data_IF_513401885710
#
_entry.id   IF_513401885710
#
_cell.length_a   1.000
_cell.length_b   1.000
_cell.length_c   1.000
_cell.angle_alpha   90.00
_cell.angle_beta   90.00
_cell.angle_gamma   90.00
#
_symmetry.space_group_name_H-M   'P 1'
#
loop_
_entity.id
_entity.type
_entity.pdbx_description
1 polymer ?
#
# COMPACT_ATOMS: atom_id res chain seq x y z
N UNK A 1 -65.86 -10.51 2.16
CA UNK A 1 -64.73 -8.95 1.77
C UNK A 1 -64.00 -9.01 2.77
N UNK A 2 -64.27 -8.77 4.24
CA UNK A 2 -63.29 -8.46 5.07
C UNK A 2 -61.97 -9.80 5.21
N UNK A 3 -62.13 -10.71 4.72
CA UNK A 3 -61.53 -11.82 5.01
C UNK A 3 -60.35 -11.85 3.58
N UNK A 4 -60.47 -11.00 2.81
CA UNK A 4 -59.77 -11.42 1.79
C UNK A 4 -58.52 -9.89 1.91
N UNK A 5 -58.84 -8.80 2.95
CA UNK A 5 -58.76 -7.60 2.64
C UNK A 5 -57.16 -7.80 3.96
N UNK A 6 -57.70 -8.91 5.26
CA UNK A 6 -56.64 -9.15 6.14
C UNK A 6 -55.79 -9.98 5.84
N UNK A 7 -56.16 -11.30 4.76
CA UNK A 7 -55.11 -11.58 4.40
C UNK A 7 -53.82 -11.10 2.87
N UNK A 8 -54.40 -10.05 2.08
CA UNK A 8 -53.29 -8.95 1.49
C UNK A 8 -52.84 -8.67 2.51
N UNK A 9 -53.17 -7.95 3.77
CA UNK A 9 -52.24 -7.30 4.09
C UNK A 9 -51.05 -8.21 4.86
N UNK A 10 -51.42 -9.40 5.43
CA UNK A 10 -50.43 -10.31 5.86
C UNK A 10 -49.55 -10.39 4.80
N UNK A 11 -50.23 -10.80 3.64
CA UNK A 11 -48.90 -11.01 2.70
C UNK A 11 -48.19 -9.71 2.34
N UNK A 12 -48.66 -8.20 2.76
CA UNK A 12 -47.85 -7.33 1.85
C UNK A 12 -46.94 -6.83 3.24
N UNK A 13 -47.25 -7.44 4.54
CA UNK A 13 -46.05 -7.37 5.73
C UNK A 13 -45.52 -8.30 5.31
N UNK A 14 -45.92 -9.53 4.99
CA UNK A 14 -44.47 -10.72 4.41
C UNK A 14 -43.54 -10.47 3.39
N UNK A 15 -44.10 -9.96 2.71
CA UNK A 15 -43.54 -8.99 1.16
C UNK A 15 -42.88 -8.02 1.86
N UNK A 16 -43.23 -7.26 2.29
CA UNK A 16 -42.47 -6.04 2.76
C UNK A 16 -41.29 -6.38 4.36
N UNK A 17 -41.31 -7.90 5.19
CA UNK A 17 -40.27 -8.17 5.53
C UNK A 17 -39.66 -9.61 4.86
N UNK A 18 -39.81 -9.43 3.36
CA UNK A 18 -38.82 -9.98 2.39
C UNK A 18 -37.70 -8.74 1.77
N UNK A 19 -38.14 -7.63 2.35
CA UNK A 19 -38.05 -5.93 1.50
C UNK A 19 -36.72 -5.37 2.88
N UNK A 20 -36.88 -5.98 3.89
CA UNK A 20 -36.38 -5.49 4.94
C UNK A 20 -34.66 -6.66 5.46
N UNK A 21 -34.33 -7.15 4.53
CA UNK A 21 -32.44 -7.59 4.94
C UNK A 21 -31.77 -7.95 3.33
N UNK A 22 -32.18 -6.93 2.95
CA UNK A 22 -30.94 -6.41 2.24
C UNK A 22 -29.71 -6.16 3.22
N UNK A 23 -28.95 -7.67 3.79
CA UNK A 23 -27.72 -6.46 4.04
C UNK A 23 -27.18 -6.00 2.97
N UNK A 24 -26.92 -4.66 3.01
CA UNK A 24 -25.83 -4.10 2.40
C UNK A 24 -24.85 -4.55 3.07
N UNK A 25 -23.82 -5.94 2.32
CA UNK A 25 -23.15 -6.36 2.56
C UNK A 25 -22.07 -5.81 2.16
N UNK A 26 -21.85 -4.69 3.14
CA UNK A 26 -20.98 -3.72 3.39
C UNK A 26 -19.42 -4.28 2.87
N UNK A 27 -18.64 -4.11 1.91
CA UNK A 27 -17.37 -4.78 0.91
C UNK A 27 -16.10 -4.07 2.49
N UNK A 28 -15.54 -4.95 2.28
CA UNK A 28 -14.22 -4.52 3.11
C UNK A 28 -13.26 -4.27 1.70
N UNK A 29 -12.86 -2.81 1.81
CA UNK A 29 -11.72 -2.33 0.83
C UNK A 29 -10.36 -2.67 1.62
N UNK A 30 -9.32 -3.33 0.86
CA UNK A 30 -8.07 -3.35 0.57
C UNK A 30 -7.76 -3.58 -0.39
N UNK A 31 -5.92 -3.82 -0.67
CA UNK A 31 -5.73 -3.95 -1.98
C UNK A 31 -5.94 -5.20 -3.17
N UNK A 32 -6.86 -6.04 -2.30
CA UNK A 32 -7.37 -7.36 -2.60
C UNK A 32 -8.45 -6.89 -4.49
N UNK A 33 -9.57 -5.59 -3.49
CA UNK A 33 -10.69 -5.26 -3.78
C UNK A 33 -10.22 -3.92 -4.66
N UNK A 34 -9.11 -3.14 -4.22
CA UNK A 34 -8.59 -1.96 -4.82
C UNK A 34 -9.20 -2.28 -6.78
N UNK A 35 -10.07 -1.36 -6.79
CA UNK A 35 -10.12 -0.73 -8.03
C UNK A 35 -9.10 -0.11 -9.03
N UNK A 36 -8.63 -1.55 -9.84
CA UNK A 36 -7.22 -1.16 -10.90
C UNK A 36 -7.51 -2.01 -12.19
N UNK A 37 -7.25 -1.20 -13.29
CA UNK A 37 -6.46 -2.01 -14.19
C UNK A 37 -5.18 -2.34 -14.31
N UNK A 38 -4.69 -3.92 -14.64
CA UNK A 38 -3.75 -4.17 -14.14
C UNK A 38 -3.45 -5.08 -15.38
N UNK A 39 -2.57 -4.53 -16.02
CA UNK A 39 -2.02 -5.07 -17.68
C UNK A 39 -0.49 -6.11 -17.14
N UNK A 40 -0.36 -7.01 -17.82
CA UNK A 40 0.94 -7.66 -17.82
C UNK A 40 1.14 -7.84 -19.32
N UNK A 41 2.24 -7.85 -19.90
CA UNK A 41 3.09 -7.99 -21.18
C UNK A 41 3.88 -8.38 -20.99
N UNK A 42 3.90 -9.54 -21.50
CA UNK A 42 4.65 -11.17 -21.37
C UNK A 42 5.58 -11.09 -22.72
N UNK A 43 6.85 -11.05 -22.51
CA UNK A 43 7.62 -11.57 -23.56
C UNK A 43 7.86 -13.21 -23.85
N UNK A 44 7.18 -13.50 -25.32
CA UNK A 44 6.98 -14.55 -25.70
C UNK A 44 8.38 -15.29 -26.82
N UNK A 45 9.57 -14.41 -27.06
CA UNK A 45 10.29 -14.81 -27.91
C UNK A 45 10.98 -15.80 -27.71
N UNK A 46 12.03 -15.97 -28.75
CA UNK A 46 13.07 -17.23 -28.92
C UNK A 46 13.68 -17.30 -27.78
N UNK A 47 14.28 -15.79 -27.56
CA UNK A 47 15.08 -16.13 -26.24
C UNK A 47 14.59 -16.62 -24.74
N UNK A 48 13.37 -16.52 -24.30
CA UNK A 48 12.25 -17.27 -23.62
C UNK A 48 12.31 -18.34 -23.94
N UNK A 49 12.06 -18.77 -24.96
CA UNK A 49 11.98 -20.47 -25.31
C UNK A 49 10.57 -21.04 -24.63
N UNK A 50 10.16 -22.18 -24.95
CA UNK A 50 8.61 -23.19 -24.32
C UNK A 50 8.71 -23.09 -22.88
N UNK A 51 9.65 -23.77 -22.31
CA UNK A 51 9.69 -24.31 -21.00
C UNK A 51 9.86 -23.12 -20.16
N UNK A 52 10.38 -21.29 -20.10
CA UNK A 52 10.76 -20.96 -19.48
C UNK A 52 8.85 -19.98 -19.24
N UNK A 53 8.33 -19.91 -20.70
CA UNK A 53 7.34 -19.43 -20.56
C UNK A 53 6.06 -20.05 -20.02
N UNK A 54 6.63 -21.34 -19.62
CA UNK A 54 5.53 -22.32 -18.90
C UNK A 54 5.92 -21.45 -17.36
N UNK A 55 6.90 -21.30 -16.98
CA UNK A 55 7.24 -20.53 -15.70
C UNK A 55 6.62 -18.97 -15.56
N UNK A 56 7.08 -18.62 -16.49
CA UNK A 56 6.46 -17.08 -16.77
C UNK A 56 4.84 -16.93 -16.34
N UNK A 57 3.79 -17.98 -17.47
CA UNK A 57 2.82 -18.51 -17.31
C UNK A 57 2.24 -18.72 -15.63
N UNK A 58 2.69 -19.46 -14.86
CA UNK A 58 2.47 -20.23 -13.68
C UNK A 58 2.55 -18.73 -12.62
N UNK A 59 3.86 -17.73 -12.81
CA UNK A 59 3.78 -16.76 -12.12
C UNK A 59 2.99 -15.81 -12.35
N UNK A 60 2.25 -15.56 -13.54
CA UNK A 60 0.82 -14.75 -14.15
C UNK A 60 -0.27 -15.07 -13.45
N UNK A 61 -0.26 -16.46 -13.21
CA UNK A 61 -1.50 -17.17 -12.18
C UNK A 61 -1.22 -17.35 -10.52
N UNK A 62 -0.19 -16.63 -10.42
CA UNK A 62 0.02 -16.48 -8.90
C UNK A 62 0.17 -15.42 -8.32
N UNK A 63 1.00 -14.82 -9.02
CA UNK A 63 0.56 -12.82 -8.85
C UNK A 63 -1.29 -12.69 -8.60
N UNK A 64 -1.92 -12.97 -9.72
CA UNK A 64 -3.15 -12.87 -9.93
C UNK A 64 -4.23 -13.14 -9.03
N UNK A 65 -3.89 -14.16 -8.46
CA UNK A 65 -4.45 -14.88 -6.92
C UNK A 65 -4.38 -14.19 -5.78
N UNK A 66 -3.59 -13.17 -6.32
CA UNK A 66 -3.86 -12.28 -4.65
C UNK A 66 -5.15 -11.20 -4.76
N UNK A 67 -5.64 -11.35 -6.09
CA UNK A 67 -6.46 -9.92 -5.96
C UNK A 67 -8.06 -10.76 -6.62
N UNK A 68 -9.01 -9.93 -5.85
CA UNK A 68 -10.27 -10.27 -6.15
C UNK A 68 -10.61 -9.72 -7.74
N UNK A 69 -10.85 -10.51 -8.83
CA UNK A 69 -11.29 -10.15 -10.19
C UNK A 69 -12.70 -9.80 -10.28
N UNK A 70 -13.10 -8.90 -10.69
CA UNK A 70 -14.43 -8.63 -11.27
C UNK A 70 -14.81 -6.98 -11.69
N UNK A 71 -16.03 -7.04 -12.34
CA UNK A 71 -16.27 -5.30 -13.07
C UNK A 71 -16.01 -4.33 -11.99
N UNK A 72 -16.06 -4.43 -10.58
CA UNK A 72 -15.94 -3.39 -9.71
C UNK A 72 -14.75 -3.50 -8.27
N UNK A 73 -13.84 -4.50 -9.00
CA UNK A 73 -12.67 -5.11 -8.34
C UNK A 73 -11.17 -4.73 -9.67
N UNK A 74 -10.57 -5.26 -9.12
CA UNK A 74 -9.36 -5.48 -10.39
C UNK A 74 -9.96 -6.33 -11.47
N UNK A 75 -9.45 -5.61 -13.02
CA UNK A 75 -9.57 -5.82 -13.89
C UNK A 75 -8.40 -6.23 -14.75
N UNK A 76 -7.60 -7.54 -14.94
CA UNK A 76 -6.76 -8.16 -15.67
C UNK A 76 -6.49 -8.24 -16.96
N UNK A 77 -5.61 -7.64 -18.03
CA UNK A 77 -5.29 -7.83 -19.02
C UNK A 77 -4.33 -8.55 -19.36
N UNK A 78 -3.99 -9.23 -20.27
CA UNK A 78 -2.32 -9.78 -20.85
C UNK A 78 -2.85 -9.17 -22.36
N UNK A 79 -1.11 -9.05 -22.73
CA UNK A 79 -0.83 -9.07 -24.03
C UNK A 79 0.57 -9.65 -23.76
N UNK A 80 0.74 -10.91 -24.80
CA UNK A 80 2.18 -11.57 -25.26
C UNK A 80 2.27 -10.70 -26.51
N UNK A 81 4.02 -10.55 -26.27
CA UNK A 81 5.08 -9.99 -27.93
C UNK A 81 5.94 -10.86 -28.38
N UNK A 82 6.30 -10.82 -29.63
CA UNK A 82 7.69 -11.61 -29.79
C UNK A 82 7.76 -10.24 -31.03
N UNK A 83 7.19 -10.96 -32.68
CA UNK A 83 7.75 -10.39 -33.62
C UNK A 83 6.05 -9.19 -33.72
N UNK A 84 5.44 -9.34 -33.30
CA UNK A 84 4.22 -8.54 -33.09
C UNK A 84 3.45 -8.86 -31.89
N UNK A 85 2.64 -7.92 -30.81
CA UNK A 85 2.00 -8.61 -29.77
C UNK A 85 0.54 -8.90 -30.41
N UNK A 86 0.31 -9.82 -29.45
CA UNK A 86 -1.10 -10.65 -29.22
C UNK A 86 -2.09 -10.33 -28.06
N UNK A 87 -3.52 -10.10 -28.64
CA UNK A 87 -4.05 -9.68 -26.93
C UNK A 87 -4.43 -11.35 -26.41
N UNK A 88 -4.01 -11.61 -25.42
CA UNK A 88 -4.63 -13.28 -24.76
C UNK A 88 -5.57 -12.97 -24.25
N UNK A 89 -5.65 -11.55 -23.88
CA UNK A 89 -6.74 -11.53 -22.55
C UNK A 89 -7.73 -10.04 -22.31
N UNK A 90 -8.18 -9.70 -23.00
CA UNK A 90 -8.87 -8.28 -22.63
C UNK A 90 -9.10 -7.54 -21.56
N UNK A 91 -9.06 -6.51 -21.27
CA UNK A 91 -9.60 -5.47 -20.08
C UNK A 91 -11.15 -5.87 -19.60
N UNK A 92 -11.44 -6.58 -18.38
CA UNK A 92 -13.19 -6.70 -17.96
C UNK A 92 -13.69 -8.05 -18.89
N UNK A 93 -12.80 -8.70 -19.38
CA UNK A 93 -13.13 -9.76 -20.47
C UNK A 93 -13.78 -10.99 -19.18
N UNK A 94 -13.48 -10.89 -17.84
CA UNK A 94 -13.69 -11.75 -16.77
C UNK A 94 -14.22 -11.28 -15.64
N UNK A 95 -15.66 -11.77 -14.93
CA UNK A 95 -16.12 -11.48 -13.77
C UNK A 95 -15.59 -12.03 -12.93
N UNK A 96 -14.81 -13.25 -12.52
CA UNK A 96 -13.97 -14.03 -11.61
C UNK A 96 -12.85 -14.64 -11.98
N UNK A 97 -11.97 -14.81 -10.96
CA UNK A 97 -10.87 -14.99 -10.98
C UNK A 97 -10.52 -16.18 -11.30
N UNK A 98 -11.49 -17.57 -11.16
CA UNK A 98 -11.45 -18.54 -11.72
C UNK A 98 -11.51 -19.16 -13.10
N UNK A 99 -12.15 -18.43 -14.06
CA UNK A 99 -12.33 -18.55 -15.30
C UNK A 99 -10.82 -17.47 -15.90
N UNK A 100 -10.86 -16.29 -15.49
CA UNK A 100 -9.32 -15.57 -15.73
C UNK A 100 -8.02 -16.82 -15.62
N UNK A 101 -7.95 -17.20 -14.47
CA UNK A 101 -6.98 -18.09 -14.80
C UNK A 101 -6.86 -19.56 -15.72
N UNK A 102 -8.25 -20.21 -15.54
CA UNK A 102 -8.14 -20.95 -17.09
C UNK A 102 -7.87 -20.26 -18.43
N UNK A 103 -8.17 -19.34 -18.79
CA UNK A 103 -7.91 -18.59 -19.68
C UNK A 103 -6.35 -18.40 -19.59
N UNK A 104 -4.99 -18.05 -18.39
CA UNK A 104 -3.94 -17.03 -18.73
C UNK A 104 -3.31 -18.81 -18.45
N UNK A 105 -3.63 -19.81 -18.39
CA UNK A 105 -3.50 -21.10 -18.48
C UNK A 105 -3.30 -21.58 -19.92
N UNK A 106 -3.75 -21.17 -20.62
CA UNK A 106 -4.25 -21.12 -21.71
C UNK A 106 -3.19 -20.72 -22.90
N UNK A 107 -2.64 -20.05 -22.32
CA UNK A 107 -1.92 -18.87 -23.27
C UNK A 107 -0.73 -19.83 -24.01
N UNK A 108 -0.61 -19.67 -25.32
CA UNK A 108 0.51 -20.61 -26.21
C UNK A 108 1.73 -19.29 -26.18
N UNK A 109 2.64 -20.02 -25.88
CA UNK A 109 4.35 -20.06 -26.95
C UNK A 109 4.32 -19.17 -27.96
N UNK A 110 4.67 -17.84 -28.74
CA UNK A 110 4.76 -17.76 -29.82
C UNK A 110 5.94 -18.15 -30.12
N UNK A 111 7.38 -17.82 -29.78
CA UNK A 111 8.73 -17.41 -30.33
C UNK A 111 8.73 -16.25 -31.76
N UNK A 112 9.40 -16.51 -31.84
CA UNK A 112 10.01 -15.13 -32.64
C UNK A 112 10.74 -13.95 -31.74
N UNK A 113 11.31 -12.47 -32.88
CA UNK A 113 11.97 -11.54 -32.62
C UNK A 113 10.96 -11.06 -30.95
N UNK A 114 11.79 -10.04 -30.44
CA UNK A 114 11.40 -9.32 -29.15
C UNK A 114 11.16 -7.67 -29.40
N UNK A 115 9.88 -7.40 -29.63
CA UNK A 115 9.62 -5.88 -29.65
C UNK A 115 8.77 -4.93 -28.40
N UNK A 116 9.19 -4.63 -27.82
CA UNK A 116 8.95 -4.49 -26.60
C UNK A 116 7.89 -3.28 -26.63
N UNK A 117 8.80 -2.33 -27.28
CA UNK A 117 7.93 -1.16 -27.66
C UNK A 117 6.47 -0.99 -28.15
N UNK A 118 6.35 -1.60 -29.69
CA UNK A 118 5.49 -1.90 -29.89
C UNK A 118 4.38 -2.83 -29.09
N UNK A 119 5.01 -3.57 -27.98
CA UNK A 119 3.82 -4.29 -27.13
C UNK A 119 3.46 -2.96 -26.00
N UNK A 120 4.51 -2.46 -25.54
CA UNK A 120 3.89 -1.41 -24.51
C UNK A 120 2.53 -0.30 -25.25
N UNK A 121 3.27 0.21 -26.41
CA UNK A 121 2.24 0.99 -27.43
C UNK A 121 0.58 0.59 -27.36
N UNK A 122 0.77 -0.90 -28.42
CA UNK A 122 -0.69 -1.52 -28.20
C UNK A 122 -1.53 -1.82 -27.14
N UNK A 123 -0.65 -2.44 -25.77
CA UNK A 123 -1.60 -2.15 -24.41
C UNK A 123 -1.94 -0.68 -24.05
N UNK A 124 -1.37 0.51 -24.46
CA UNK A 124 -2.14 1.88 -24.53
C UNK A 124 -3.11 1.94 -25.38
N UNK A 125 -2.94 1.64 -26.86
CA UNK A 125 -4.07 1.58 -27.67
C UNK A 125 -5.06 0.93 -27.71
N UNK A 126 -4.59 -0.61 -27.43
CA UNK A 126 -5.99 -1.00 -27.44
C UNK A 126 -6.48 -2.02 -26.11
N UNK A 127 -5.49 -1.92 -24.87
CA UNK A 127 -6.08 -1.99 -23.77
C UNK A 127 -6.90 -1.00 -23.29
N UNK A 128 -5.45 -0.22 -22.39
CA UNK A 128 -5.61 0.60 -21.63
C UNK A 128 -6.95 2.28 -22.41
N UNK A 129 -6.95 2.60 -23.84
CA UNK A 129 -7.99 2.74 -24.31
C UNK A 129 -9.77 2.51 -24.18
N UNK A 130 -9.77 0.69 -24.71
CA UNK A 130 -10.87 0.77 -24.26
C UNK A 130 -11.16 0.75 -22.68
N UNK A 131 -10.42 0.81 -21.90
CA UNK A 131 -11.07 0.74 -20.65
C UNK A 131 -12.06 2.11 -20.08
N UNK A 132 -13.14 2.00 -20.07
CA UNK A 132 -13.94 2.98 -19.44
C UNK A 132 -13.81 3.58 -17.99
N UNK A 133 -13.00 2.93 -17.83
CA UNK A 133 -12.67 3.17 -16.00
C UNK A 133 -11.69 4.24 -15.71
N UNK A 134 -11.98 5.15 -15.29
CA UNK A 134 -11.26 6.08 -14.60
C UNK A 134 -10.57 5.69 -13.13
N UNK A 135 -9.93 4.88 -13.30
CA UNK A 135 -9.22 4.12 -11.66
C UNK A 135 -7.33 4.04 -12.33
N UNK A 136 -6.78 3.76 -11.46
CA UNK A 136 -5.43 3.27 -11.14
C UNK A 136 -5.42 2.08 -12.21
N UNK A 137 -4.22 2.26 -13.03
CA UNK A 137 -3.95 1.92 -14.35
C UNK A 137 -2.46 1.60 -14.19
N UNK A 138 -1.89 0.11 -14.12
CA UNK A 138 -0.57 -0.54 -14.14
C UNK A 138 -0.57 -1.27 -15.17
N UNK A 139 0.50 -1.03 -16.00
CA UNK A 139 1.25 -2.21 -16.10
C UNK A 139 2.72 -3.01 -15.83
N UNK A 140 2.40 -4.03 -16.40
CA UNK A 140 4.13 -5.44 -15.54
C UNK A 140 4.58 -5.83 -16.85
N UNK A 141 5.79 -5.13 -17.44
CA UNK A 141 6.00 -5.47 -18.90
C UNK A 141 7.46 -6.72 -18.10
N UNK A 142 7.25 -7.59 -18.46
CA UNK A 142 8.43 -8.59 -18.43
C UNK A 142 8.81 -9.17 -20.09
N UNK A 143 10.56 -9.03 -19.89
CA UNK A 143 11.26 -9.38 -20.78
C UNK A 143 12.45 -10.10 -20.47
N UNK A 144 13.62 -10.59 -21.16
CA UNK A 144 14.58 -11.53 -20.64
C UNK A 144 15.79 -11.29 -21.80
N UNK A 145 15.43 -10.09 -22.84
CA UNK A 145 16.53 -9.09 -23.32
C UNK A 145 16.25 -7.89 -23.86
N UNK A 146 17.62 -7.65 -24.57
CA UNK A 146 17.37 -6.09 -25.36
C UNK A 146 16.17 -6.25 -26.31
N UNK A 147 15.03 -5.12 -26.46
CA UNK A 147 14.14 -5.26 -27.33
C UNK A 147 15.14 -4.63 -29.13
N UNK A 148 14.27 -5.43 -29.52
CA UNK A 148 15.02 -4.65 -31.41
C UNK A 148 14.17 -3.72 -31.77
N UNK A 149 13.15 -3.36 -31.35
CA UNK A 149 12.87 -1.82 -31.35
C UNK A 149 12.54 -0.99 -30.16
N UNK A 150 12.55 0.83 -30.66
CA UNK A 150 12.57 1.38 -29.99
C UNK A 150 11.44 1.42 -28.45
N UNK A 151 11.76 1.19 -27.27
CA UNK A 151 10.71 1.34 -26.18
C UNK A 151 10.59 2.59 -25.47
N UNK A 152 11.15 3.38 -25.44
CA UNK A 152 11.49 5.26 -24.75
C UNK A 152 9.66 5.84 -24.99
N UNK A 153 9.69 5.75 -26.51
CA UNK A 153 8.85 6.71 -26.90
C UNK A 153 7.50 6.09 -26.40
N UNK A 154 7.12 4.81 -26.87
CA UNK A 154 5.83 4.02 -26.57
C UNK A 154 6.01 4.27 -25.02
N UNK A 155 7.04 3.79 -24.17
CA UNK A 155 6.71 4.24 -22.06
C UNK A 155 6.34 5.59 -22.16
N UNK A 156 6.81 6.53 -22.58
CA UNK A 156 6.76 7.79 -22.33
C UNK A 156 5.69 8.38 -22.33
N UNK A 157 4.89 7.68 -24.04
CA UNK A 157 3.37 7.82 -23.78
C UNK A 157 2.52 7.61 -23.10
N UNK A 158 2.40 5.82 -22.82
CA UNK A 158 2.06 5.48 -21.85
C UNK A 158 1.74 6.17 -20.49
N UNK A 159 3.27 6.59 -19.95
CA UNK A 159 3.04 6.82 -18.42
C UNK A 159 2.78 8.45 -18.36
N UNK A 160 2.47 9.54 -19.41
CA UNK A 160 1.56 10.29 -19.82
C UNK A 160 0.53 10.29 -19.66
N UNK A 161 -0.25 9.12 -20.27
CA UNK A 161 -1.01 8.71 -20.52
C UNK A 161 -1.78 7.96 -18.87
N UNK A 162 -0.46 7.97 -17.36
CA UNK A 162 -1.11 7.94 -16.53
C UNK A 162 -1.41 6.73 -15.94
N UNK A 163 -0.72 5.49 -16.71
CA UNK A 163 -0.43 4.27 -16.65
C UNK A 163 1.11 4.26 -15.55
N UNK A 164 1.45 3.31 -14.69
CA UNK A 164 2.55 3.04 -14.01
C UNK A 164 2.91 1.72 -14.64
N UNK A 165 4.30 2.02 -15.13
CA UNK A 165 4.78 0.89 -15.79
C UNK A 165 6.23 0.14 -14.93
N UNK A 166 6.15 -1.34 -14.51
CA UNK A 166 6.90 -1.91 -14.03
C UNK A 166 7.92 -2.97 -14.90
N UNK A 167 9.19 -2.51 -14.90
CA UNK A 167 9.87 -3.19 -15.87
C UNK A 167 10.26 -4.49 -14.86
N UNK A 168 10.41 -5.96 -15.43
CA UNK A 168 11.09 -7.47 -14.63
C UNK A 168 11.64 -7.63 -16.03
N UNK A 169 13.26 -7.80 -15.69
CA UNK A 169 14.57 -7.90 -16.01
C UNK A 169 15.16 -9.74 -15.75
N UNK A 170 14.95 -10.39 -16.63
CA UNK A 170 15.04 -12.29 -16.49
C UNK A 170 16.10 -12.25 -17.09
N UNK A 171 17.28 -12.89 -16.72
CA UNK A 171 18.42 -13.11 -16.91
C UNK A 171 19.64 -12.12 -17.66
N UNK A 172 20.61 -12.18 -17.66
CA UNK A 172 21.80 -11.73 -18.34
C UNK A 172 21.69 -10.43 -19.42
N UNK A 173 21.03 -10.73 -20.34
CA UNK A 173 20.69 -10.44 -21.42
C UNK A 173 20.11 -9.34 -21.75
N UNK A 174 19.44 -8.72 -20.48
CA UNK A 174 18.93 -7.48 -20.22
C UNK A 174 19.37 -6.29 -20.20
N UNK A 175 19.25 -4.98 -20.84
CA UNK A 175 19.75 -3.73 -20.77
C UNK A 175 19.15 -2.96 -19.57
N UNK A 176 19.97 -2.63 -18.73
CA UNK A 176 20.04 -1.60 -17.19
C UNK A 176 19.03 -0.35 -18.13
N UNK A 177 19.71 0.43 -18.73
CA UNK A 177 18.91 1.03 -19.45
C UNK A 177 17.81 1.20 -20.20
N UNK A 178 17.45 0.06 -20.83
CA UNK A 178 16.06 -0.14 -21.20
C UNK A 178 15.16 -0.21 -20.12
N UNK A 179 15.77 -1.63 -19.50
CA UNK A 179 14.03 -1.41 -18.74
C UNK A 179 14.10 0.15 -17.84
N UNK A 180 14.98 0.55 -17.50
CA UNK A 180 14.84 2.13 -16.63
C UNK A 180 13.84 3.33 -17.90
N UNK A 181 14.50 2.79 -19.07
CA UNK A 181 13.45 3.74 -20.01
C UNK A 181 11.79 3.39 -19.87
N UNK A 182 12.06 1.60 -19.92
CA UNK A 182 10.05 1.65 -19.87
C UNK A 182 9.88 2.02 -18.65
N UNK A 183 10.27 1.29 -17.12
CA UNK A 183 9.64 2.04 -15.97
C UNK A 183 9.12 2.81 -15.41
N UNK A 184 8.58 3.39 -14.55
CA UNK A 184 8.19 4.44 -13.91
C UNK A 184 9.49 5.03 -12.92
N UNK A 185 9.66 6.20 -12.41
CA UNK A 185 10.79 6.81 -11.46
C UNK A 185 10.21 6.77 -10.15
N UNK A 186 10.76 6.24 -9.06
CA UNK A 186 12.25 6.39 -9.19
C UNK A 186 12.57 4.65 -9.67
N UNK A 187 13.98 4.04 -10.65
CA UNK A 187 13.97 2.71 -10.78
C UNK A 187 14.07 1.67 -9.68
N UNK A 188 14.58 2.11 -8.36
CA UNK A 188 14.93 1.45 -7.31
C UNK A 188 13.29 1.06 -7.00
N UNK A 189 12.29 1.31 -6.90
CA UNK A 189 10.95 0.89 -6.97
C UNK A 189 10.25 0.31 -8.09
N UNK A 190 10.29 0.67 -9.76
CA UNK A 190 9.63 -0.01 -10.54
C UNK A 190 10.44 -0.86 -11.86
N UNK A 191 11.70 -0.84 -11.29
CA UNK A 191 12.41 -1.64 -11.98
C UNK A 191 13.16 -3.22 -11.44
N UNK A 192 12.90 -4.49 -12.18
CA UNK A 192 12.90 -5.88 -10.82
C UNK A 192 14.07 -6.50 -12.25
N UNK A 193 15.29 -7.19 -11.24
CA UNK A 193 15.84 -7.98 -11.91
C UNK A 193 15.75 -9.15 -11.59
N UNK A 194 16.02 -9.96 -11.89
CA UNK A 194 15.90 -11.46 -11.75
C UNK A 194 16.60 -12.68 -12.40
N UNK A 195 17.28 -13.10 -11.63
CA UNK A 195 18.97 -13.80 -12.37
C UNK A 195 18.35 -14.83 -13.27
N UNK A 196 16.79 -15.43 -13.16
CA UNK A 196 16.52 -16.53 -14.07
C UNK A 196 15.32 -16.57 -13.70
N UNK A 197 14.27 -17.63 -14.84
CA UNK A 197 13.10 -17.63 -14.83
C UNK A 197 12.52 -18.57 -13.31
N UNK A 198 13.47 -19.50 -12.64
CA UNK A 198 12.80 -19.96 -11.83
C UNK A 198 12.46 -19.01 -10.60
N UNK A 199 13.92 -18.14 -10.55
CA UNK A 199 13.72 -17.26 -8.91
C UNK A 199 13.19 -15.81 -9.44
N UNK A 200 12.00 -16.41 -10.41
CA UNK A 200 11.26 -15.03 -10.57
C UNK A 200 10.04 -15.33 -9.38
N UNK A 201 9.85 -16.49 -9.30
CA UNK A 201 8.74 -16.90 -8.41
C UNK A 201 9.24 -16.14 -7.07
N UNK A 202 10.31 -15.42 -6.51
CA UNK A 202 10.99 -14.84 -5.80
C UNK A 202 10.36 -13.41 -5.34
N UNK A 203 10.12 -12.94 -6.45
CA UNK A 203 9.89 -11.42 -6.38
C UNK A 203 8.26 -11.37 -6.32
N UNK A 204 7.34 -12.43 -6.42
CA UNK A 204 6.06 -12.69 -5.98
C UNK A 204 5.35 -11.36 -5.21
N UNK A 205 5.76 -11.57 -3.93
CA UNK A 205 5.57 -10.86 -2.89
C UNK A 205 6.14 -9.42 -2.91
N UNK A 206 6.88 -8.96 -2.95
CA UNK A 206 7.53 -7.79 -3.51
C UNK A 206 6.77 -7.16 -4.39
N UNK A 207 6.94 -7.91 -5.16
CA UNK A 207 5.41 -7.05 -6.80
C UNK A 207 4.33 -7.42 -6.25
N UNK A 208 4.03 -8.25 -5.47
CA UNK A 208 1.93 -8.12 -4.54
C UNK A 208 2.23 -6.70 -3.78
N UNK A 209 3.21 -6.32 -3.29
CA UNK A 209 3.21 -5.58 -2.31
C UNK A 209 3.64 -3.85 -3.25
N UNK A 210 3.81 -3.99 -3.79
CA UNK A 210 4.50 -2.67 -5.17
C UNK A 210 3.37 -2.32 -5.51
N UNK A 211 2.29 -3.25 -6.37
CA UNK A 211 0.92 -3.06 -6.84
C UNK A 211 0.14 -2.70 -5.84
N UNK A 212 -0.03 -3.44 -3.94
CA UNK A 212 -0.64 -2.86 -3.21
C UNK A 212 -0.45 -1.18 -2.99
N UNK A 213 0.79 -0.62 -3.55
CA UNK A 213 1.35 0.44 -3.02
C UNK A 213 0.91 1.08 -4.29
N UNK A 214 0.38 0.86 -5.32
CA UNK A 214 -0.51 1.84 -6.35
C UNK A 214 -1.63 1.70 -6.23
N UNK A 215 -2.37 0.82 -6.21
CA UNK A 215 -3.58 0.46 -5.68
C UNK A 215 -4.23 1.53 -4.81
N UNK A 216 -3.53 1.20 -3.71
CA UNK A 216 -4.21 1.94 -2.21
C UNK A 216 -3.78 3.13 -1.64
N UNK A 217 -2.38 3.46 -2.52
CA UNK A 217 -2.02 4.55 -0.99
C UNK A 217 -2.41 5.72 -2.44
N UNK A 218 -3.36 6.85 -2.90
CA UNK A 218 -3.30 7.52 -4.31
C UNK A 218 -2.20 8.90 -3.29
N UNK A 219 -1.70 9.01 -2.24
CA UNK A 219 -1.56 10.77 -1.24
C UNK A 219 0.14 10.40 -1.88
N UNK A 220 1.06 11.68 -1.86
CA UNK A 220 2.52 11.52 -2.63
C UNK A 220 2.93 12.40 -0.99
N UNK A 221 3.83 11.73 -0.13
CA UNK A 221 4.20 12.63 1.17
C UNK A 221 5.49 13.04 1.03
N UNK A 222 5.72 14.53 1.13
CA UNK A 222 6.91 15.15 1.03
C UNK A 222 7.87 14.55 1.93
N UNK A 223 9.11 14.18 1.53
CA UNK A 223 10.24 13.52 2.38
C UNK A 223 11.63 14.11 2.34
N UNK A 224 12.45 13.95 3.07
CA UNK A 224 13.54 15.31 2.38
C UNK A 224 14.42 14.74 1.09
N UNK A 225 14.38 13.53 0.49
CA UNK A 225 15.14 13.12 -0.46
C UNK A 225 13.95 12.39 -1.70
N UNK A 226 12.76 12.59 -1.19
CA UNK A 226 11.85 11.96 -2.24
C UNK A 226 10.20 11.74 -1.98
N UNK A 227 9.36 11.88 -3.29
CA UNK A 227 8.12 11.50 -2.39
C UNK A 227 7.77 10.02 -2.11
N UNK A 228 7.39 9.92 -0.93
CA UNK A 228 6.76 8.69 -0.36
C UNK A 228 5.31 8.24 -0.52
N UNK A 229 4.99 7.08 -1.32
CA UNK A 229 3.50 6.66 -0.82
C UNK A 229 2.83 6.68 0.39
N UNK A 230 1.88 7.06 0.55
CA UNK A 230 1.69 6.95 2.37
C UNK A 230 0.09 7.88 2.30
N UNK A 231 -0.31 8.01 3.37
CA UNK A 231 -1.54 8.76 3.99
C UNK A 231 -1.22 9.93 5.28
N UNK A 232 -0.94 11.35 5.14
CA UNK A 232 -0.73 12.73 6.00
C UNK A 232 -2.25 12.34 7.08
N UNK A 233 -2.36 11.71 7.89
CA UNK A 233 -4.10 11.68 8.82
C UNK A 233 -4.01 12.76 9.06
N UNK A 234 -3.06 13.73 9.92
CA UNK A 234 -3.69 15.33 10.48
C UNK A 234 -4.05 15.84 8.77
N UNK A 235 -3.61 15.64 7.56
CA UNK A 235 -3.96 16.38 6.65
C UNK A 235 -5.44 15.59 5.96
N UNK A 236 -5.76 14.74 5.57
CA UNK A 236 -7.08 13.77 5.62
C UNK A 236 -7.96 14.31 6.79
N UNK A 237 -7.87 14.39 7.60
CA UNK A 237 -8.24 15.02 9.25
C UNK A 237 -8.94 16.43 8.84
N UNK A 238 -8.10 16.90 8.31
CA UNK A 238 -8.28 18.73 8.07
C UNK A 238 -7.53 19.31 9.19
N UNK A 239 -7.04 18.81 9.95
CA UNK A 239 -6.33 19.57 11.33
C UNK A 239 -5.87 20.95 11.18
N UNK A 240 -5.24 21.06 10.09
CA UNK A 240 -4.43 22.39 9.78
C UNK A 240 -6.07 23.87 9.99
N UNK A 241 -7.22 23.60 9.70
CA UNK A 241 -8.33 24.14 9.75
C UNK A 241 -8.84 24.03 10.89
N UNK A 242 -9.17 22.85 11.34
CA UNK A 242 -9.83 22.83 12.99
C UNK A 242 -9.61 23.29 14.17
N UNK A 243 -7.48 23.11 14.27
CA UNK A 243 -6.80 23.20 15.12
C UNK A 243 -6.36 24.44 15.07
N UNK A 244 -6.73 25.96 16.12
CA UNK A 244 -6.20 27.38 15.91
C UNK A 244 -4.39 27.53 16.48
N UNK A 245 -4.19 26.17 17.56
CA UNK A 245 -2.94 26.36 18.11
C UNK A 245 -1.79 25.71 17.60
N UNK A 246 -0.85 26.66 17.36
CA UNK A 246 0.41 26.20 16.54
C UNK A 246 1.43 25.79 18.11
N UNK A 247 2.05 24.58 17.72
CA UNK A 247 3.18 24.17 18.62
C UNK A 247 4.52 24.82 17.52
N UNK A 248 5.79 25.20 18.08
CA UNK A 248 7.07 25.12 16.93
C UNK A 248 8.13 24.24 18.60
N UNK A 249 8.46 23.16 17.29
CA UNK A 249 9.13 22.23 17.91
C UNK A 249 10.71 23.15 17.85
N UNK A 250 11.60 23.71 18.86
CA UNK A 250 13.25 23.78 18.30
C UNK A 250 13.94 22.67 18.79
N UNK A 251 14.87 22.47 18.02
CA UNK A 251 15.83 23.46 17.01
C UNK A 251 15.25 23.24 15.26
N UNK A 252 14.35 22.73 15.44
CA UNK A 252 13.48 22.15 13.76
C UNK A 252 13.10 22.96 13.08
N UNK A 253 12.40 23.78 14.00
CA UNK A 253 11.29 24.72 13.06
C UNK A 253 9.98 24.58 12.71
N UNK A 254 9.73 22.63 13.01
CA UNK A 254 8.56 22.24 12.43
C UNK A 254 7.67 22.74 13.53
N UNK A 255 6.32 22.44 12.96
CA UNK A 255 5.19 23.09 13.41
C UNK A 255 3.97 22.06 14.10
N UNK A 256 3.90 21.89 15.37
CA UNK A 256 2.82 21.01 15.96
C UNK A 256 1.12 21.41 16.25
N UNK A 257 0.73 20.98 16.62
CA UNK A 257 -0.80 21.07 17.04
C UNK A 257 -0.70 20.63 18.45
N UNK A 258 -1.72 21.69 18.91
CA UNK A 258 -1.84 21.49 20.39
C UNK A 258 -3.49 21.44 20.12
N UNK A 259 -4.14 19.59 20.65
CA UNK A 259 -5.24 19.25 20.57
C UNK A 259 -5.60 19.45 22.27
N UNK A 260 -7.24 20.00 21.84
CA UNK A 260 -8.14 20.46 22.72
C UNK A 260 -9.42 19.13 22.74
N UNK A 261 -9.95 19.87 24.20
CA UNK A 261 -11.42 18.57 24.34
C UNK A 261 -12.15 18.74 23.43
N UNK A 262 -12.27 20.06 23.05
CA UNK A 262 -13.40 20.95 22.47
C UNK A 262 -13.32 20.83 20.89
N UNK A 263 -12.16 19.99 20.33
CA UNK A 263 -12.01 19.64 18.95
C UNK A 263 -12.56 18.30 18.45
N UNK A 264 -13.13 18.07 17.67
CA UNK A 264 -13.56 16.78 16.81
C UNK A 264 -12.17 16.40 15.41
N UNK A 265 -11.94 15.78 15.82
CA UNK A 265 -10.94 15.12 14.76
C UNK A 265 -11.12 14.03 14.13
N UNK A 266 -12.26 13.93 13.55
CA UNK A 266 -13.39 12.76 12.90
C UNK A 266 -13.54 12.95 11.87
N UNK A 267 -13.38 12.04 10.63
CA UNK A 267 -13.34 12.50 9.14
C UNK A 267 -14.35 10.69 8.61
N UNK A 268 -14.95 11.03 7.90
CA UNK A 268 -15.37 9.29 6.77
C UNK A 268 -13.88 8.58 6.74
N UNK A 269 -13.93 7.25 6.82
CA UNK A 269 -12.93 6.13 6.84
C UNK A 269 -12.37 6.70 5.00
N UNK A 270 -13.57 6.78 4.25
CA UNK A 270 -13.50 6.76 2.61
C UNK A 270 -13.02 8.08 1.89
N UNK A 271 -13.02 9.27 2.86
CA UNK A 271 -12.53 10.25 2.61
C UNK A 271 -10.74 10.45 2.93
N UNK A 272 -10.21 9.52 4.00
CA UNK A 272 -9.02 9.49 4.63
C UNK A 272 -8.53 8.38 3.66
N UNK A 273 -8.95 6.94 3.29
CA UNK A 273 -8.35 5.91 3.31
C UNK A 273 -9.57 5.24 2.30
N UNK A 274 -9.51 5.77 0.77
CA UNK A 274 -10.41 5.58 0.00
C UNK A 274 -10.85 4.07 -0.66
N UNK A 275 -9.40 2.96 -0.49
CA UNK A 275 -9.22 1.85 -1.11
C UNK A 275 -8.65 1.21 0.30
N UNK A 276 -9.12 1.30 1.41
CA UNK A 276 -8.22 0.60 2.70
C UNK A 276 -6.84 0.76 2.66
N UNK A 277 -6.09 0.08 3.32
CA UNK A 277 -4.89 0.07 3.45
C UNK A 277 -4.03 -1.03 2.74
N UNK A 278 -2.74 -0.80 2.91
CA UNK A 278 -1.62 -2.23 2.11
C UNK A 278 -1.75 -2.84 3.33
N UNK A 279 -1.26 -4.48 2.45
CA UNK A 279 -1.08 -5.47 3.37
C UNK A 279 0.30 -5.39 4.58
N UNK A 280 0.83 -4.19 4.22
CA UNK A 280 2.34 -4.05 5.44
C UNK A 280 2.64 -2.70 4.86
N UNK A 281 2.70 -1.49 5.60
CA UNK A 281 3.06 -0.84 6.36
C UNK A 281 3.63 0.10 7.42
N UNK A 282 3.96 1.17 7.50
CA UNK A 282 4.91 1.80 8.73
C UNK A 282 3.64 2.81 9.26
N UNK A 283 3.29 2.63 10.17
CA UNK A 283 2.88 3.79 11.07
C UNK A 283 3.91 4.92 11.62
N UNK A 284 3.71 6.40 11.75
CA UNK A 284 4.52 6.81 12.54
C UNK A 284 3.53 8.16 13.01
N UNK A 285 4.01 7.98 14.23
CA UNK A 285 3.46 9.13 15.15
C UNK A 285 4.44 10.08 16.11
N UNK A 286 4.57 11.06 15.94
CA UNK A 286 5.61 12.12 17.26
C UNK A 286 4.59 12.97 17.64
N UNK A 287 4.44 12.67 18.86
CA UNK A 287 3.42 13.54 19.83
C UNK A 287 4.02 13.56 21.38
N UNK A 288 3.13 14.37 22.27
CA UNK A 288 3.23 14.63 23.83
C UNK A 288 1.90 14.84 24.31
N UNK A 289 2.19 13.32 25.27
CA UNK A 289 0.53 13.76 25.99
C UNK A 289 0.77 14.36 27.71
N UNK A 290 -0.49 13.92 28.53
CA UNK A 290 -0.30 13.90 29.93
C UNK A 290 -1.55 13.16 30.10
N UNK A 291 -1.60 12.36 30.28
CA UNK A 291 -3.37 11.04 29.70
C UNK A 291 -2.89 9.57 30.93
N UNK A 292 -4.07 9.65 31.93
CA UNK A 292 -3.73 9.22 33.08
C UNK A 292 -5.16 7.41 32.82
N UNK A 293 -5.77 7.90 31.57
CA UNK A 293 -6.63 7.31 31.10
C UNK A 293 -6.45 6.31 30.26
N UNK A 294 -7.27 4.97 29.63
CA UNK A 294 -6.72 4.08 28.25
C UNK A 294 -7.51 5.34 26.96
N UNK A 295 -6.85 5.54 25.80
CA UNK A 295 -7.25 6.60 24.91
C UNK A 295 -6.91 5.65 23.67
N UNK A 296 -7.29 5.88 22.53
CA UNK A 296 -6.83 5.53 20.61
C UNK A 296 -6.36 6.84 20.61
N UNK A 297 -4.79 6.75 20.10
CA UNK A 297 -4.24 7.70 19.65
C UNK A 297 -4.55 8.01 18.05
N UNK A 298 -5.09 6.79 17.70
CA UNK A 298 -5.91 6.57 15.95
C UNK A 298 -6.62 5.52 16.00
N UNK A 299 -7.83 5.91 15.54
CA UNK A 299 -8.49 4.68 15.07
C UNK A 299 -9.61 4.77 14.01
N UNK A 300 -9.66 3.47 13.37
CA UNK A 300 -10.72 3.53 12.37
C UNK A 300 -11.75 2.26 12.77
N UNK A 301 -12.79 3.00 12.95
CA UNK A 301 -14.37 2.41 13.56
C UNK A 301 -14.79 1.70 11.77
N UNK A 302 -15.81 0.62 12.69
CA UNK A 302 -16.97 0.37 11.24
C UNK A 302 -18.45 1.63 11.84
N UNK A 303 -19.30 1.73 11.07
CA UNK A 303 -20.50 2.24 10.95
C UNK A 303 -20.97 2.07 12.36
N UNK A 304 -21.03 0.46 12.89
CA UNK A 304 -21.81 0.28 13.69
C UNK A 304 -20.79 1.56 15.67
N UNK A 305 -19.48 1.50 14.91
CA UNK A 305 -18.96 2.00 16.01
C UNK A 305 -17.36 0.77 16.77
N UNK A 306 -17.79 -0.10 15.98
CA UNK A 306 -16.31 -1.55 16.48
C UNK A 306 -14.97 -0.85 15.74
N UNK A 307 -13.97 -1.04 16.83
CA UNK A 307 -12.68 -0.60 16.09
C UNK A 307 -12.37 -1.79 15.10
N UNK A 308 -11.89 -1.21 14.19
CA UNK A 308 -10.85 -2.45 13.16
C UNK A 308 -9.57 -1.98 13.05
N UNK A 309 -9.22 -0.95 13.28
CA UNK A 309 -7.87 -1.01 13.73
C UNK A 309 -7.55 0.52 14.94
N UNK A 310 -6.80 0.46 15.82
CA UNK A 310 -6.67 1.45 16.90
C UNK A 310 -5.23 0.92 17.31
N UNK A 311 -4.38 2.12 17.01
CA UNK A 311 -3.42 2.61 18.21
C UNK A 311 -3.96 3.08 19.43
N UNK A 312 -3.96 2.13 20.72
CA UNK A 312 -4.22 2.28 21.93
C UNK A 312 -3.15 2.57 22.86
N UNK A 313 -3.01 3.77 23.53
CA UNK A 313 -2.56 4.04 24.89
C UNK A 313 -3.03 4.02 26.11
N UNK A 314 -2.67 3.07 27.21
CA UNK A 314 -3.12 3.15 28.24
C UNK A 314 -2.29 3.94 29.49
N UNK A 315 -2.97 4.57 29.96
CA UNK A 315 -2.29 5.74 30.96
C UNK A 315 -2.20 5.28 32.48
N UNK A 316 -2.47 4.20 32.37
CA UNK A 316 -2.62 3.57 33.49
C UNK A 316 -1.91 2.52 34.14
N UNK A 317 -1.72 1.60 33.06
CA UNK A 317 -1.06 -0.03 33.12
C UNK A 317 0.16 0.66 32.12
N UNK A 318 0.54 1.81 32.03
CA UNK A 318 1.48 2.16 30.75
C UNK A 318 2.03 1.19 29.64
N UNK A 319 1.03 0.69 29.16
CA UNK A 319 1.10 -0.46 27.37
C UNK A 319 0.78 0.71 26.50
N UNK A 320 1.02 0.16 25.17
CA UNK A 320 0.62 0.32 24.10
C UNK A 320 -0.12 -1.17 23.77
N UNK A 321 -1.38 -0.84 22.80
CA UNK A 321 -1.76 -1.93 22.11
C UNK A 321 -1.99 -1.75 20.68
N UNK A 322 -1.52 -1.88 19.81
CA UNK A 322 -2.20 -2.17 18.16
C UNK A 322 -3.37 -3.16 17.90
N UNK A 323 -4.84 -2.63 17.46
CA UNK A 323 -5.62 -3.43 17.02
C UNK A 323 -5.87 -3.53 15.90
N UNK A 324 -6.46 -4.63 14.80
CA UNK A 324 -6.14 -4.44 14.11
C UNK A 324 -7.41 -6.08 13.00
N UNK A 325 -7.74 -5.81 11.83
CA UNK A 325 -8.18 -6.95 11.81
C UNK A 325 -7.77 -8.42 11.40
N UNK A 326 -8.49 -9.58 11.16
CA UNK A 326 -8.11 -11.01 11.55
C UNK A 326 -8.53 -11.58 10.24
N UNK A 327 -8.37 -12.47 9.71
CA UNK A 327 -8.83 -13.51 9.01
C UNK A 327 -9.70 -14.99 9.79
N UNK A 328 -8.97 -14.51 11.15
CA UNK A 328 -9.46 -16.06 12.45
C UNK A 328 -10.29 -15.33 13.24
N UNK A 329 -10.41 -14.61 13.45
CA UNK A 329 -11.12 -13.73 14.72
C UNK A 329 -12.15 -12.67 14.33
N UNK A 330 -12.36 -12.35 13.27
CA UNK A 330 -12.35 -11.27 12.55
C UNK A 330 -11.38 -9.78 13.00
N UNK A 331 -11.10 -10.31 14.20
CA UNK A 331 -10.12 -8.60 14.81
C UNK A 331 -8.64 -9.22 16.08
N UNK A 332 -8.04 -8.81 15.82
CA UNK A 332 -6.79 -9.09 17.14
C UNK A 332 -5.89 -7.58 18.02
N UNK A 333 -5.54 -7.76 18.60
CA UNK A 333 -4.70 -7.05 19.62
C UNK A 333 -3.79 -7.78 19.72
N UNK A 334 -2.14 -7.11 19.70
CA UNK A 334 -1.28 -7.20 20.04
C UNK A 334 -0.45 -5.68 21.13
N UNK A 335 -0.60 -6.38 22.00
CA UNK A 335 -0.16 -5.54 23.08
C UNK A 335 1.07 -5.41 23.69
N UNK A 336 1.85 -4.33 23.91
CA UNK A 336 3.08 -4.05 23.89
C UNK A 336 3.51 -3.70 25.69
N UNK A 337 4.32 -4.50 26.46
CA UNK A 337 4.02 -4.47 27.53
C UNK A 337 6.02 -4.19 28.18
N UNK A 338 6.80 -4.09 27.39
CA UNK A 338 7.89 -4.20 27.60
C UNK A 338 7.87 -2.56 28.71
N UNK A 339 9.19 -2.32 29.66
CA UNK A 339 9.54 -1.52 30.65
C UNK A 339 10.00 0.10 29.64
N UNK A 340 10.61 -0.35 28.34
CA UNK A 340 10.56 0.88 27.37
C UNK A 340 9.33 1.39 27.29
N UNK A 341 8.32 0.78 27.23
CA UNK A 341 6.78 1.16 26.81
C UNK A 341 6.63 2.88 27.75
N UNK A 342 6.70 2.51 28.97
CA UNK A 342 6.59 3.17 30.23
C UNK A 342 7.61 4.48 29.57
N UNK A 343 8.08 4.81 28.81
CA UNK A 343 9.32 6.04 28.55
C UNK A 343 8.15 7.09 27.99
N UNK A 344 7.19 6.67 26.90
CA UNK A 344 6.12 7.17 26.46
C UNK A 344 4.86 8.47 27.64
N UNK A 345 5.03 7.76 28.35
CA UNK A 345 4.34 8.36 29.59
C UNK A 345 4.85 9.49 30.72
N UNK A 346 6.65 9.99 30.32
CA UNK A 346 7.29 11.11 30.72
C UNK A 346 7.00 12.65 30.52
N UNK A 347 5.22 12.49 29.70
CA UNK A 347 4.88 13.78 29.63
C UNK A 347 5.92 14.87 28.31
N UNK A 348 7.12 13.82 27.77
CA UNK A 348 7.98 14.32 26.44
C UNK A 348 7.89 13.76 25.03
N UNK A 349 8.17 14.41 24.23
CA UNK A 349 7.55 14.17 22.87
C UNK A 349 8.71 12.79 22.58
N UNK A 350 8.02 12.23 21.98
CA UNK A 350 8.37 10.65 21.50
C UNK A 350 7.69 10.45 20.65
N UNK A 351 8.53 9.82 19.27
CA UNK A 351 8.27 8.71 17.66
C UNK A 351 7.28 7.56 18.07
N UNK A 352 6.27 7.23 18.03
CA UNK A 352 6.05 6.12 18.16
C UNK A 352 6.08 5.79 16.34
N UNK A 353 6.84 4.61 16.35
CA UNK A 353 6.66 3.99 14.74
C UNK A 353 6.47 2.66 15.18
N UNK A 354 5.37 2.42 14.11
CA UNK A 354 5.40 0.54 14.12
C UNK A 354 5.07 -0.24 12.49
N UNK A 355 6.11 -0.94 12.83
CA UNK A 355 5.81 -1.58 11.29
C UNK A 355 5.23 -2.94 11.48
N UNK A 356 3.98 -2.56 10.66
CA UNK A 356 2.84 -3.62 10.44
C UNK A 356 3.26 -4.92 9.26
N UNK A 357 3.44 -5.88 9.09
CA UNK A 357 3.49 -6.72 8.03
C UNK A 357 2.05 -7.54 8.19
N UNK A 358 2.04 -8.62 7.61
CA UNK A 358 1.39 -9.78 7.08
C UNK A 358 1.30 -10.38 7.88
N UNK A 359 2.54 -11.06 9.22
CA UNK A 359 2.85 -12.00 9.83
C UNK A 359 2.90 -10.98 11.13
N UNK A 360 3.38 -10.30 11.37
CA UNK A 360 3.84 -9.09 12.68
C UNK A 360 3.88 -8.21 12.80
N UNK A 361 3.98 -7.25 13.80
CA UNK A 361 4.03 -5.76 14.01
C UNK A 361 4.94 -5.58 15.18
N UNK A 362 6.16 -4.98 14.48
CA UNK A 362 7.28 -4.43 14.91
C UNK A 362 7.26 -2.37 16.03
N UNK A 363 7.12 -2.46 17.34
CA UNK A 363 7.14 -1.76 17.59
C UNK A 363 8.74 -0.75 18.16
N UNK A 364 8.37 0.67 17.47
CA UNK A 364 9.69 0.99 17.97
C UNK A 364 9.38 2.58 18.81
N UNK A 365 10.24 2.64 18.93
CA UNK A 365 9.89 4.19 20.12
C UNK A 365 11.22 4.88 20.02
N UNK A 366 11.69 5.78 19.55
CA UNK A 366 12.15 7.35 19.43
C UNK A 366 13.47 6.25 18.63
N UNK A 367 13.13 5.70 17.71
CA UNK A 367 14.17 5.02 16.60
C UNK A 367 14.39 3.70 17.37
N UNK A 368 14.35 3.03 18.09
CA UNK A 368 14.78 2.26 18.95
C UNK A 368 13.60 0.64 18.73
N UNK A 369 13.87 -0.04 18.11
CA UNK A 369 13.15 -1.65 18.23
C UNK A 369 13.10 -2.18 19.77
N UNK A 370 11.67 -2.18 19.70
CA UNK A 370 11.44 -2.48 21.82
C UNK A 370 10.24 -4.04 21.70
N UNK A 371 9.94 -3.96 20.35
CA UNK A 371 9.30 -5.36 21.17
C UNK A 371 8.57 -5.72 19.95
N UNK A 372 8.40 -7.37 19.26
CA UNK A 372 7.79 -7.45 18.13
C UNK A 372 6.87 -8.50 18.33
N UNK A 373 5.21 -8.78 18.21
CA UNK A 373 4.36 -9.70 18.30
C UNK A 373 3.38 -10.03 16.93
N UNK A 374 3.46 -11.14 16.70
CA UNK A 374 2.67 -11.76 15.56
C UNK A 374 1.16 -11.59 15.45
N UNK A 375 1.41 -11.39 14.32
CA UNK A 375 -0.46 -10.98 13.57
C UNK A 375 -0.41 -12.75 13.03
N UNK A 376 -1.81 -12.55 13.05
CA UNK A 376 -2.34 -13.74 11.68
C UNK A 376 -2.44 -12.54 10.57
N UNK A 377 -2.74 -12.48 9.27
CA UNK A 377 -3.21 -11.91 8.03
C UNK A 377 -4.34 -11.29 8.29
N UNK A 378 -4.02 -9.95 7.80
CA UNK A 378 -5.52 -8.53 7.94
C UNK A 378 -6.39 -9.07 7.18
N UNK A 379 -7.87 -8.98 7.41
CA UNK A 379 -8.36 -8.49 6.33
C UNK A 379 -8.46 -6.98 6.07
N UNK A 380 -9.02 -6.88 4.97
CA UNK A 380 -9.59 -5.01 4.57
C UNK A 380 -10.11 -4.38 5.67
N UNK A 381 -10.58 -3.00 5.48
CA UNK A 381 -11.04 -2.62 6.60
C UNK A 381 -12.69 -2.09 5.67
N UNK A 382 -13.68 -1.76 6.24
CA UNK A 382 -15.18 -0.87 6.15
C UNK A 382 -14.79 0.20 6.30
N UNK A 383 -15.26 1.04 5.17
CA UNK A 383 -14.48 2.42 4.59
C UNK A 383 -16.28 3.28 5.01
N UNK A 384 -16.83 2.82 5.28
CA UNK A 384 -18.19 3.70 5.54
C UNK A 384 -18.40 4.15 6.90
N UNK A 385 -17.52 3.54 7.63
CA UNK A 385 -17.43 3.88 8.94
C UNK A 385 -16.68 5.53 9.36
N UNK A 386 -15.42 5.28 10.19
CA UNK A 386 -15.06 6.78 10.71
C UNK A 386 -13.52 6.25 11.29
N UNK A 387 -12.42 7.60 11.12
CA UNK A 387 -11.38 7.63 11.35
C UNK A 387 -11.38 9.07 12.25
N UNK A 388 -10.89 8.44 13.24
CA UNK A 388 -10.75 9.38 14.71
C UNK A 388 -8.82 9.37 15.35
N UNK A 389 -8.76 10.64 15.58
CA UNK A 389 -7.31 10.70 16.65
C UNK A 389 -8.27 11.14 17.72
N UNK A 390 -7.06 10.92 19.18
CA UNK A 390 -7.36 11.40 20.32
C UNK A 390 -8.48 11.06 20.68
N UNK A 391 -8.92 9.80 20.50
CA UNK A 391 -10.03 10.00 21.28
C UNK A 391 -10.23 9.06 22.88
N UNK A 392 -10.71 9.12 23.84
CA UNK A 392 -10.93 8.31 25.32
C UNK A 392 -11.26 7.15 24.50
N UNK A 393 -10.97 5.99 24.93
CA UNK A 393 -11.38 4.40 24.45
C UNK A 393 -12.89 4.51 25.14
N UNK A 394 -13.52 4.16 23.71
CA UNK A 394 -15.10 3.82 23.42
C UNK A 394 -16.14 4.97 23.83
N UNK A 395 -15.26 6.36 23.98
CA UNK A 395 -15.80 7.68 23.70
C UNK A 395 -15.80 8.54 22.31
N UNK A 396 -16.81 9.84 22.61
CA UNK A 396 -16.19 10.40 21.18
C UNK A 396 -15.42 11.55 21.87
N UNK A 397 -15.16 11.86 22.99
CA UNK A 397 -14.33 12.78 23.69
C UNK A 397 -12.88 12.84 23.54
N UNK A 398 -12.65 14.23 22.84
CA UNK A 398 -11.49 14.02 22.63
C UNK A 398 -10.12 14.58 23.51
N UNK A 399 -9.13 13.92 23.69
CA UNK A 399 -7.98 14.06 24.75
C UNK A 399 -6.83 14.90 24.78
N UNK A 400 -6.58 15.80 24.95
CA UNK A 400 -5.54 16.67 25.11
C UNK A 400 -4.38 16.11 24.96
N UNK A 401 -3.59 16.39 24.21
CA UNK A 401 -2.38 16.16 23.45
C UNK A 401 -1.69 16.84 22.52
N UNK A 402 -0.69 17.25 22.32
CA UNK A 402 0.11 17.88 21.10
C UNK A 402 0.41 16.92 20.28
N UNK A 403 0.78 16.83 18.77
CA UNK A 403 0.85 16.13 17.78
C UNK A 403 1.81 16.83 16.61
N UNK A 404 2.66 16.20 16.29
CA UNK A 404 3.43 16.93 14.96
C UNK A 404 3.03 16.16 13.55
N UNK A 405 3.71 15.00 13.42
CA UNK A 405 3.36 13.52 12.96
C UNK A 405 2.42 12.79 13.16
N UNK A 406 2.04 12.35 12.04
CA UNK A 406 0.32 10.88 11.85
C UNK A 406 0.28 10.59 10.35
N UNK A 407 1.05 9.72 10.26
CA UNK A 407 1.43 9.35 9.44
C UNK A 407 1.53 7.39 8.70
N UNK A 408 0.64 7.23 7.29
CA UNK A 408 0.91 5.79 7.19
C UNK A 408 2.03 5.84 5.90
N UNK A 409 3.20 5.37 6.20
CA UNK A 409 3.89 4.88 4.84
C UNK A 409 3.42 3.48 4.05
N UNK A 410 3.24 3.47 2.68
CA UNK A 410 2.49 2.36 2.28
C UNK A 410 3.95 1.40 1.95
N UNK A 411 5.08 2.15 2.01
CA UNK A 411 6.29 1.33 1.59
C UNK A 411 6.94 1.06 2.88
N UNK A 412 7.04 -0.61 3.24
CA UNK A 412 7.64 -0.98 5.02
C UNK A 412 8.91 -0.85 4.78
N UNK A 413 10.12 -0.48 3.79
CA UNK A 413 11.11 -0.11 3.79
C UNK A 413 11.48 1.47 4.51
N UNK A 414 10.30 1.98 4.51
CA UNK A 414 10.63 3.41 4.95
C UNK A 414 10.87 3.02 6.84
N UNK A 415 10.51 2.30 6.95
CA UNK A 415 10.91 1.79 8.43
C UNK A 415 11.90 2.17 9.04
N UNK A 416 13.23 1.72 7.63
CA UNK A 416 14.93 2.01 7.98
C UNK A 416 15.06 3.27 7.79
N UNK A 417 14.55 4.22 7.29
CA UNK A 417 14.41 5.69 6.94
C UNK A 417 14.06 6.68 7.78
N UNK A 418 13.31 6.67 8.04
CA UNK A 418 12.53 7.04 9.11
C UNK A 418 13.24 6.97 10.15
N UNK A 419 13.35 8.48 10.70
CA UNK A 419 14.25 9.13 12.30
C UNK A 419 13.22 9.50 12.70
N UNK A 420 13.73 9.72 14.05
CA UNK A 420 13.46 10.36 15.18
C UNK A 420 14.08 11.98 15.56
N UNK A 421 14.96 12.47 14.66
CA UNK A 421 15.80 13.56 14.76
C UNK A 421 14.73 14.52 14.83
N UNK A 422 13.42 14.66 14.70
CA UNK A 422 12.78 16.23 14.83
C UNK A 422 12.46 16.14 16.55
N UNK A 423 12.75 15.36 17.30
CA UNK A 423 12.37 15.15 18.85
C UNK A 423 13.18 15.77 19.34
N UNK A 424 13.29 17.05 19.99
CA UNK A 424 14.13 17.85 20.94
C UNK A 424 14.44 17.03 22.20
N UNK A 425 16.15 17.27 22.56
CA UNK A 425 17.34 16.10 23.24
C UNK A 425 17.60 14.94 22.47
N UNK A 426 17.30 14.76 21.56
CA UNK A 426 17.72 13.11 20.94
C UNK A 426 18.95 13.42 20.06
N UNK A 427 20.14 12.97 20.92
CA UNK A 427 21.45 13.32 20.71
C UNK A 427 21.47 11.80 19.21
N UNK A 428 20.80 12.33 18.09
CA UNK A 428 21.08 11.52 17.01
C UNK A 428 22.10 12.62 16.06
N UNK A 429 23.00 13.28 16.13
CA UNK A 429 24.46 13.61 16.06
C UNK A 429 25.51 12.51 15.55
N UNK A 430 25.36 11.02 16.55
CA UNK A 430 26.12 10.33 16.31
C UNK A 430 25.64 9.36 15.03
N UNK A 431 24.98 9.51 15.23
CA UNK A 431 23.99 7.95 13.89
C UNK A 431 24.51 8.76 12.52
N UNK A 432 23.68 10.02 12.33
CA UNK A 432 23.62 10.70 11.37
C UNK A 432 24.44 11.21 10.37
N UNK A 433 25.98 11.46 11.91
CA UNK A 433 26.96 11.55 11.01
C UNK A 433 27.98 10.30 10.51
N UNK A 434 27.85 8.95 11.28
CA UNK A 434 28.01 7.97 10.72
C UNK A 434 27.47 7.22 9.41
N UNK A 435 26.31 7.51 9.69
CA UNK A 435 25.33 7.78 8.46
C UNK A 435 25.86 8.07 7.10
N UNK A 436 25.93 9.62 7.40
CA UNK A 436 26.51 10.52 5.94
C UNK A 436 28.27 10.05 5.40
N UNK A 437 28.96 9.31 6.71
CA UNK A 437 30.18 9.31 6.14
C UNK A 437 30.21 8.11 5.79
N UNK A 438 29.67 6.78 6.24
CA UNK A 438 29.42 5.57 5.52
C UNK A 438 28.91 5.88 4.27
N UNK A 439 28.14 6.63 3.98
CA UNK A 439 27.69 6.94 2.38
C UNK A 439 28.44 7.58 1.77
N UNK A 440 29.47 8.77 2.11
CA UNK A 440 30.57 9.53 2.07
C UNK A 440 30.88 8.17 1.43
N UNK A 441 31.22 7.71 2.50
CA UNK A 441 32.93 6.62 2.08
C UNK A 441 33.09 5.59 1.20
N UNK A 442 30.91 4.73 0.93
CA UNK A 442 30.66 3.94 -0.11
C UNK A 442 30.61 4.73 -1.30
N UNK A 443 30.30 6.21 -1.77
CA UNK A 443 30.26 6.46 -2.93
C UNK A 443 31.89 6.95 -3.17
N UNK A 444 32.85 7.34 -2.21
CA UNK A 444 34.40 7.54 -2.44
C UNK A 444 35.32 6.15 -3.04
N UNK A 445 34.64 4.87 -2.47
CA UNK A 445 35.13 3.85 -2.17
C UNK A 445 34.47 3.19 -4.31
N UNK A 446 33.20 3.83 -4.30
CA UNK A 446 32.76 3.08 -5.96
C UNK A 446 33.69 3.87 -6.74
N UNK A 447 33.91 5.25 -6.28
CA UNK A 447 34.60 6.25 -7.15
C UNK A 447 36.01 5.97 -7.30
N UNK A 448 36.94 5.55 -6.21
CA UNK A 448 38.27 4.79 -6.39
C UNK A 448 38.22 2.96 -6.98
N UNK A 449 37.28 2.76 -6.88
CA UNK A 449 37.76 1.24 -7.57
C UNK A 449 36.98 1.42 -8.51
N UNK A 450 36.49 2.70 -9.28
CA UNK A 450 36.02 2.75 -10.41
C UNK A 450 37.65 3.22 -11.41
N UNK A 451 38.02 4.13 -10.90
CA UNK A 451 39.86 5.17 -11.33
C UNK A 451 40.87 3.71 -11.16
N UNK A 452 41.16 2.73 -10.45
CA UNK A 452 42.09 1.67 -10.03
C UNK A 452 41.77 0.64 -10.89
N UNK A 453 40.83 0.43 -12.25
CA UNK A 453 40.83 -0.46 -13.19
C UNK A 453 41.18 0.45 -14.42
N UNK A 454 42.60 0.71 -14.70
CA UNK A 454 43.34 0.77 -15.64
C UNK A 454 44.42 -0.34 -15.73
#
# INVERSE_FOLDING_TARGET
>A
MAHHITFLWIVLVLLLQNFVLAEDGEIRSSCRTAPTDLVFILDGSYSVGPENFEIVKKWLVNITKNFDIGPKFIQVGVVQYSDYPVLEIPLGSYASGENLIAAMESIHYLGGNTRTGKAIQFALDYLFAKSSRFLTKIAVVLTDGKSQDEVKDAAEAARDNKITLFAIGVGSETEDAELRAIANKPSSTYVFYVEDYIAISKIREIMKQKLCEESVCPTRIPVAARDEKGFDILLGLGVKKKVKKRIQLSPTKIKGYEITSKVDLSEFTSNVFPEGLPPSYVFVSTQRFKVKKVWDLWRILTIDGKPQIAVTLNGVDKTLSFTTTSVINGSQVATFTDPQVKTLFDEGWHQIRLLVTEQDVTLFIDDQQIDNKPLHPALGIFISGQTQIGKYSGKEETVQFDVQKLRIYCDPEQNNRETACEIPGFNGEVGLAIFILLKVMFVLWDQLASSLQL
#
